data_IF_635738855433
#
_entry.id   IF_635738855433
#
_cell.length_a   1.000
_cell.length_b   1.000
_cell.length_c   1.000
_cell.angle_alpha   90.00
_cell.angle_beta   90.00
_cell.angle_gamma   90.00
#
_symmetry.space_group_name_H-M   'P 1'
#
loop_
_entity.id
_entity.type
_entity.pdbx_description
1 polymer ?
#
# COMPACT_ATOMS: atom_id res chain seq x y z
N UNK A 1 25.24 26.47 57.99
CA UNK A 1 24.31 27.95 58.72
C UNK A 1 23.41 27.84 57.83
N UNK A 2 22.07 27.53 58.01
CA UNK A 2 21.04 27.26 58.95
C UNK A 2 20.56 28.82 59.07
N UNK A 3 18.98 29.33 58.43
CA UNK A 3 17.54 29.24 59.33
C UNK A 3 17.34 30.73 58.47
N UNK A 4 15.97 30.14 58.21
CA UNK A 4 14.28 29.34 58.45
C UNK A 4 13.37 29.71 57.56
N UNK A 5 12.84 29.07 57.41
CA UNK A 5 11.38 29.31 56.76
C UNK A 5 9.91 29.89 57.96
N UNK A 6 9.26 30.25 57.32
CA UNK A 6 7.74 28.80 57.40
C UNK A 6 6.65 29.56 56.56
N UNK A 7 6.04 28.25 55.75
CA UNK A 7 4.80 27.73 57.25
C UNK A 7 4.16 28.30 56.90
N UNK A 8 2.53 28.30 56.80
CA UNK A 8 1.59 27.26 57.11
C UNK A 8 0.27 26.73 56.02
N UNK A 9 -0.01 25.78 55.81
CA UNK A 9 -1.19 25.15 54.74
C UNK A 9 -2.87 25.26 55.49
N UNK A 10 -3.85 25.54 54.13
CA UNK A 10 -5.11 24.69 54.61
C UNK A 10 -6.24 26.42 55.34
N UNK A 11 -7.05 25.90 54.35
CA UNK A 11 -8.75 25.59 54.86
C UNK A 11 -9.52 25.32 53.62
N UNK A 12 -10.34 24.68 53.34
CA UNK A 12 -11.67 24.43 52.49
C UNK A 12 -12.84 24.76 53.40
N UNK A 13 -14.11 24.89 53.15
CA UNK A 13 -15.50 24.94 53.37
C UNK A 13 -16.71 26.05 54.14
N UNK A 14 -17.48 26.30 54.12
CA UNK A 14 -18.93 26.04 53.71
C UNK A 14 -20.25 26.68 53.68
N UNK A 15 -20.99 26.83 52.81
CA UNK A 15 -22.37 27.37 52.96
C UNK A 15 -23.42 27.36 52.19
N UNK A 16 -24.17 26.49 52.07
CA UNK A 16 -25.28 25.80 53.13
C UNK A 16 -26.50 26.41 52.84
N UNK A 17 -27.61 25.39 52.68
CA UNK A 17 -28.69 25.90 53.29
C UNK A 17 -30.09 26.16 51.45
N UNK A 18 -31.28 25.61 51.38
CA UNK A 18 -31.85 24.42 51.54
C UNK A 18 -33.46 24.38 50.74
N UNK A 19 -33.52 23.27 50.38
CA UNK A 19 -35.30 22.93 51.11
C UNK A 19 -35.78 21.42 50.06
N UNK A 20 -35.74 20.14 49.93
CA UNK A 20 -36.79 19.55 50.58
C UNK A 20 -37.43 18.69 49.85
N UNK A 21 -36.92 17.23 49.75
CA UNK A 21 -37.51 16.08 49.50
C UNK A 21 -39.22 15.94 48.91
N UNK A 22 -39.43 15.01 47.93
CA UNK A 22 -40.57 14.29 48.65
C UNK A 22 -40.54 12.98 47.30
N UNK A 23 -40.16 11.72 47.66
CA UNK A 23 -40.46 10.38 46.96
C UNK A 23 -41.95 9.72 46.64
N UNK A 24 -41.99 9.17 45.68
CA UNK A 24 -43.19 8.31 45.73
C UNK A 24 -43.02 7.52 44.29
N UNK A 25 -42.64 5.85 44.47
CA UNK A 25 -42.74 5.13 43.31
C UNK A 25 -44.79 4.88 43.34
N UNK A 26 -45.20 4.20 42.10
CA UNK A 26 -45.00 3.39 40.79
C UNK A 26 -46.31 3.10 40.69
N UNK A 27 -46.52 3.03 39.49
CA UNK A 27 -47.66 2.04 38.94
C UNK A 27 -48.19 1.70 37.45
N UNK A 28 -48.35 0.74 37.40
CA UNK A 28 -48.28 0.24 35.59
C UNK A 28 -49.93 -0.02 35.73
N UNK A 29 -50.34 0.32 34.22
CA UNK A 29 -51.81 0.35 34.69
C UNK A 29 -52.64 0.77 32.72
N UNK A 30 -52.64 -0.32 32.44
CA UNK A 30 -52.71 -0.02 30.61
C UNK A 30 -54.55 0.03 29.90
N UNK A 31 -54.63 0.72 29.47
CA UNK A 31 -55.55 0.46 27.89
C UNK A 31 -55.93 2.03 27.52
N UNK A 32 -55.75 1.66 25.72
CA UNK A 32 -56.17 2.46 24.76
C UNK A 32 -57.53 3.42 24.83
N UNK A 33 -57.38 4.81 23.86
CA UNK A 33 -58.45 5.20 23.28
C UNK A 33 -57.50 5.98 21.98
N UNK A 34 -58.17 6.26 20.77
CA UNK A 34 -57.87 6.66 19.46
C UNK A 34 -58.07 8.30 19.25
N UNK A 35 -57.62 8.79 18.68
CA UNK A 35 -58.42 10.09 17.69
C UNK A 35 -57.05 11.02 16.95
N UNK A 36 -57.23 11.68 16.34
CA UNK A 36 -56.52 11.30 14.83
C UNK A 36 -55.21 13.11 15.07
N UNK A 37 -53.94 12.46 14.62
CA UNK A 37 -53.08 13.85 14.48
C UNK A 37 -51.78 13.09 12.92
N UNK A 38 -52.73 13.91 12.19
CA UNK A 38 -52.26 14.04 10.80
C UNK A 38 -50.70 14.74 10.86
N UNK A 39 -49.61 13.60 10.93
CA UNK A 39 -48.14 14.32 10.50
C UNK A 39 -47.38 12.98 9.23
N UNK A 40 -47.52 13.79 8.51
CA UNK A 40 -46.18 13.68 7.04
C UNK A 40 -45.82 12.25 7.14
N UNK A 41 -46.02 11.89 5.54
CA UNK A 41 -45.10 10.18 5.40
C UNK A 41 -43.78 10.86 5.27
N UNK A 42 -42.80 10.55 5.66
CA UNK A 42 -41.34 10.46 5.66
C UNK A 42 -41.58 9.33 4.80
N UNK A 43 -40.60 9.40 3.41
CA UNK A 43 -40.02 8.84 2.71
C UNK A 43 -39.32 7.77 3.25
N UNK A 44 -39.10 6.63 3.23
CA UNK A 44 -38.69 6.03 3.41
C UNK A 44 -37.19 5.72 2.19
N UNK A 45 -36.56 6.66 2.82
CA UNK A 45 -34.95 5.89 1.80
C UNK A 45 -34.18 5.21 2.13
N UNK A 46 -34.27 3.96 0.79
CA UNK A 46 -34.18 2.85 1.15
C UNK A 46 -32.57 2.71 1.06
N UNK A 47 -31.86 2.43 1.81
CA UNK A 47 -30.37 2.27 2.04
C UNK A 47 -29.94 2.17 0.48
N UNK A 48 -29.16 2.43 0.07
CA UNK A 48 -28.47 1.79 -1.14
C UNK A 48 -27.49 0.91 -0.75
N UNK A 49 -27.69 -0.34 -0.30
CA UNK A 49 -26.96 -1.32 -0.20
C UNK A 49 -26.17 -1.50 -1.73
N UNK A 50 -24.96 -1.13 -1.59
CA UNK A 50 -23.78 -0.67 -2.60
C UNK A 50 -23.14 -2.42 -2.15
N UNK A 51 -23.81 -3.27 -3.43
CA UNK A 51 -23.28 -4.72 -3.75
C UNK A 51 -22.25 -4.94 -3.95
N UNK A 52 -21.05 -4.94 -3.09
CA UNK A 52 -19.53 -5.32 -3.42
C UNK A 52 -19.30 -6.42 -4.11
N UNK A 53 -19.63 -6.80 -4.98
CA UNK A 53 -19.18 -8.30 -5.52
C UNK A 53 -17.83 -8.46 -4.98
N UNK A 54 -17.23 -8.69 -4.44
CA UNK A 54 -15.29 -9.03 -4.29
C UNK A 54 -15.43 -10.49 -4.82
N UNK A 55 -15.12 -10.83 -5.80
CA UNK A 55 -14.52 -11.93 -6.17
C UNK A 55 -13.66 -12.56 -5.24
N UNK A 56 -13.62 -13.82 -4.28
CA UNK A 56 -12.46 -14.19 -3.55
C UNK A 56 -11.17 -14.08 -4.40
N UNK A 57 -9.90 -13.43 -4.15
CA UNK A 57 -8.77 -13.20 -4.55
C UNK A 57 -8.34 -14.46 -4.40
N UNK A 58 -7.65 -15.08 -5.93
CA UNK A 58 -7.15 -16.74 -5.86
C UNK A 58 -6.30 -16.89 -4.97
N UNK A 59 -6.66 -17.81 -3.48
CA UNK A 59 -5.46 -18.50 -2.97
C UNK A 59 -4.79 -19.80 -3.21
N UNK A 60 -3.67 -19.81 -2.95
CA UNK A 60 -2.80 -21.15 -3.49
C UNK A 60 -3.83 -22.37 -2.36
N UNK A 61 -3.55 -23.51 -2.61
CA UNK A 61 -3.53 -24.48 -1.65
C UNK A 61 -2.89 -24.63 -0.47
N UNK A 62 -3.12 -25.56 0.50
CA UNK A 62 -2.22 -26.03 1.20
C UNK A 62 -0.93 -26.60 0.99
N UNK A 63 -0.12 -27.02 0.92
CA UNK A 63 0.91 -27.78 0.57
C UNK A 63 1.41 -28.79 1.80
N UNK A 64 1.91 -29.76 1.47
CA UNK A 64 2.54 -30.60 2.52
C UNK A 64 3.91 -30.41 2.59
N UNK A 65 4.16 -30.39 4.01
CA UNK A 65 5.81 -30.30 4.18
C UNK A 65 6.99 -30.62 2.85
N UNK A 66 7.57 -29.90 1.87
CA UNK A 66 8.61 -30.72 1.28
C UNK A 66 7.64 -31.19 -0.04
N UNK A 67 6.88 -30.76 -0.75
CA UNK A 67 5.93 -30.95 -1.68
C UNK A 67 6.85 -30.16 -2.36
N UNK A 68 6.53 -30.72 -4.15
CA UNK A 68 7.58 -30.28 -4.68
C UNK A 68 6.80 -29.80 -5.20
N UNK A 69 6.83 -28.15 -6.13
CA UNK A 69 5.55 -27.28 -6.61
C UNK A 69 7.16 -26.82 -7.69
N UNK A 70 6.01 -26.54 -9.11
CA UNK A 70 6.65 -25.84 -9.85
C UNK A 70 6.69 -24.44 -10.20
N UNK A 71 8.20 -24.33 -10.44
CA UNK A 71 8.75 -22.56 -10.26
C UNK A 71 9.33 -22.78 -11.67
N UNK A 72 9.11 -21.29 -12.29
CA UNK A 72 9.79 -20.59 -13.03
C UNK A 72 10.63 -19.71 -12.43
N UNK A 73 12.20 -19.70 -12.99
CA UNK A 73 13.42 -18.77 -12.47
C UNK A 73 12.61 -17.35 -13.07
N UNK A 74 12.51 -16.47 -11.90
CA UNK A 74 11.95 -14.78 -12.64
C UNK A 74 13.62 -14.24 -13.02
N UNK A 75 13.66 -13.05 -13.25
CA UNK A 75 14.73 -12.27 -13.72
C UNK A 75 15.49 -11.85 -12.30
N UNK A 76 16.98 -12.32 -12.15
CA UNK A 76 17.61 -12.22 -11.40
C UNK A 76 17.64 -12.73 -9.59
N UNK A 77 16.65 -13.96 -9.68
CA UNK A 77 16.43 -15.04 -8.53
C UNK A 77 17.84 -15.70 -8.20
N UNK A 78 18.08 -15.61 -7.07
CA UNK A 78 19.35 -16.52 -5.89
C UNK A 78 18.78 -17.70 -5.49
N UNK A 79 19.46 -18.64 -5.16
CA UNK A 79 19.34 -19.77 -4.14
C UNK A 79 19.21 -19.21 -2.87
N UNK A 80 19.45 -18.59 -2.27
CA UNK A 80 19.09 -18.28 -1.02
C UNK A 80 17.99 -16.90 -0.59
N UNK A 81 17.28 -16.55 -1.86
CA UNK A 81 16.01 -15.93 -2.01
C UNK A 81 14.93 -16.84 -1.96
N UNK A 82 15.32 -17.71 -3.20
CA UNK A 82 14.11 -18.99 -3.31
C UNK A 82 14.29 -19.45 -2.09
N UNK A 83 14.93 -20.23 -1.41
CA UNK A 83 14.98 -20.83 -0.22
C UNK A 83 14.13 -20.20 0.79
N UNK A 84 14.91 -18.82 0.92
CA UNK A 84 13.72 -17.58 1.82
C UNK A 84 12.07 -17.31 1.88
N UNK A 85 11.60 -17.43 0.18
CA UNK A 85 10.24 -17.50 -0.15
C UNK A 85 9.45 -18.80 -0.29
N UNK A 86 10.46 -20.19 -0.60
CA UNK A 86 9.35 -21.11 -0.41
C UNK A 86 9.51 -22.01 0.99
N UNK A 87 10.33 -21.01 2.12
CA UNK A 87 10.35 -21.81 3.37
C UNK A 87 11.32 -23.08 3.59
N UNK A 88 12.35 -23.11 2.57
CA UNK A 88 13.25 -24.34 2.16
C UNK A 88 14.48 -24.15 2.40
N UNK A 89 15.74 -24.73 1.89
CA UNK A 89 17.03 -24.96 1.56
C UNK A 89 17.47 -24.79 1.03
N UNK A 90 18.84 -24.26 1.02
CA UNK A 90 19.95 -24.56 -0.52
C UNK A 90 19.79 -25.74 -1.10
N UNK A 91 20.35 -26.54 0.41
CA UNK A 91 20.77 -28.25 -0.42
C UNK A 91 19.23 -28.90 -0.80
N UNK A 92 17.85 -28.45 -0.17
CA UNK A 92 16.76 -29.25 -0.56
C UNK A 92 16.72 -28.41 -2.28
N UNK A 93 16.91 -27.46 -2.52
CA UNK A 93 16.80 -26.73 -3.57
C UNK A 93 17.79 -27.75 -4.72
N UNK A 94 18.83 -27.89 -4.42
CA UNK A 94 20.05 -28.43 -5.79
C UNK A 94 19.43 -29.82 -5.53
N UNK A 95 19.41 -30.38 -4.46
CA UNK A 95 18.88 -31.85 -4.73
C UNK A 95 17.51 -32.13 -5.72
N UNK A 96 16.52 -31.78 -5.60
CA UNK A 96 15.38 -31.43 -6.21
C UNK A 96 16.31 -31.21 -7.91
N UNK A 97 17.06 -30.18 -8.05
CA UNK A 97 17.35 -29.39 -9.49
C UNK A 97 18.79 -29.60 -9.55
N UNK A 98 19.25 -31.15 -10.22
CA UNK A 98 20.69 -31.20 -10.01
C UNK A 98 21.19 -30.51 -11.89
N UNK A 99 20.45 -30.15 -12.46
CA UNK A 99 21.02 -29.33 -13.44
C UNK A 99 21.47 -27.58 -12.91
N UNK A 100 21.34 -27.45 -11.64
CA UNK A 100 22.00 -26.29 -10.74
C UNK A 100 23.38 -26.26 -10.93
N UNK A 101 24.67 -25.57 -11.84
CA UNK A 101 25.55 -25.27 -10.93
C UNK A 101 25.93 -25.25 -9.74
N UNK A 102 26.98 -25.77 -9.11
CA UNK A 102 27.43 -25.63 -7.56
C UNK A 102 27.98 -23.82 -7.98
N UNK A 103 28.55 -23.16 -8.41
CA UNK A 103 28.99 -22.03 -8.68
C UNK A 103 27.97 -20.90 -8.74
N UNK A 104 27.01 -21.48 -9.40
CA UNK A 104 25.46 -20.16 -9.92
C UNK A 104 25.71 -18.97 -8.64
N UNK A 105 25.56 -17.94 -8.73
CA UNK A 105 25.08 -16.81 -7.92
C UNK A 105 24.26 -15.84 -8.55
N UNK A 106 23.33 -16.52 -9.66
CA UNK A 106 21.87 -16.39 -9.84
C UNK A 106 21.29 -17.15 -11.44
N UNK A 107 20.12 -17.39 -11.15
CA UNK A 107 19.40 -18.48 -11.74
C UNK A 107 19.12 -18.24 -12.95
N UNK A 108 19.22 -18.61 -14.36
CA UNK A 108 19.03 -18.14 -15.51
C UNK A 108 17.63 -17.92 -15.65
N UNK A 109 17.05 -16.70 -16.16
CA UNK A 109 15.63 -16.44 -16.03
C UNK A 109 14.91 -17.54 -17.25
N UNK A 110 13.47 -17.84 -16.69
CA UNK A 110 12.61 -18.82 -17.74
C UNK A 110 13.15 -20.39 -17.13
N UNK A 111 13.86 -20.62 -16.53
CA UNK A 111 14.96 -22.20 -15.85
C UNK A 111 13.15 -23.07 -14.85
N UNK A 112 13.18 -23.53 -15.77
CA UNK A 112 12.23 -24.64 -15.21
C UNK A 112 12.81 -24.77 -13.65
N UNK A 113 12.27 -24.93 -12.57
CA UNK A 113 12.77 -25.76 -11.25
C UNK A 113 11.42 -26.57 -10.24
N UNK A 114 11.82 -27.52 -9.91
CA UNK A 114 10.66 -28.18 -8.89
C UNK A 114 11.35 -27.99 -7.42
N UNK A 115 10.63 -27.14 -6.61
CA UNK A 115 11.36 -26.10 -5.30
C UNK A 115 10.03 -26.90 -4.12
N UNK A 116 10.70 -27.75 -3.79
CA UNK A 116 10.68 -28.67 -2.22
C UNK A 116 9.86 -27.38 -1.21
N UNK A 117 8.37 -27.41 -1.04
CA UNK A 117 8.37 -26.21 -0.31
C UNK A 117 7.25 -26.02 1.34
N UNK A 118 7.79 -25.74 2.15
CA UNK A 118 7.15 -25.36 3.39
C UNK A 118 6.17 -24.79 3.20
N UNK A 119 5.27 -24.85 3.43
CA UNK A 119 3.68 -23.99 3.32
C UNK A 119 3.76 -23.12 4.79
N UNK A 120 3.70 -21.62 4.37
CA UNK A 120 3.26 -20.82 5.92
C UNK A 120 2.35 -20.07 5.31
N UNK A 121 1.81 -19.99 6.42
CA UNK A 121 -0.51 -19.43 6.51
C UNK A 121 -0.06 -18.09 6.45
N UNK A 122 -0.94 -17.21 5.65
CA UNK A 122 -0.92 -15.96 5.66
C UNK A 122 -0.16 -15.00 4.13
N UNK A 123 -0.60 -16.29 2.77
CA UNK A 123 -0.06 -15.60 1.60
C UNK A 123 -0.95 -14.62 0.91
N UNK A 124 -0.11 -13.89 0.82
CA UNK A 124 -1.52 -12.56 0.04
C UNK A 124 -1.77 -12.97 -1.59
N UNK A 125 -2.64 -12.03 -2.37
CA UNK A 125 -2.79 -12.55 -3.43
C UNK A 125 -1.66 -12.78 -4.51
N UNK A 126 -1.74 -13.85 -5.24
CA UNK A 126 -0.62 -14.20 -6.14
C UNK A 126 -1.06 -13.56 -7.84
N UNK A 127 -1.81 -12.58 -7.37
CA UNK A 127 -1.55 -11.35 -8.54
C UNK A 127 -0.38 -10.50 -9.01
N UNK A 128 0.42 -10.51 -10.10
CA UNK A 128 1.70 -10.16 -10.56
C UNK A 128 1.13 -8.33 -10.82
N UNK A 129 1.69 -7.36 -10.27
CA UNK A 129 0.81 -6.36 -10.53
C UNK A 129 1.46 -5.61 -11.61
N UNK A 130 2.95 -5.61 -11.98
CA UNK A 130 3.70 -5.79 -13.00
C UNK A 130 4.95 -6.16 -13.47
N UNK A 131 5.58 -6.07 -14.11
CA UNK A 131 6.93 -6.86 -14.34
C UNK A 131 7.92 -6.06 -13.88
N UNK A 132 9.48 -6.85 -13.52
CA UNK A 132 10.33 -6.13 -12.60
C UNK A 132 11.24 -4.86 -13.77
N UNK A 133 10.69 -5.30 -14.97
CA UNK A 133 11.45 -4.50 -15.78
C UNK A 133 11.14 -3.14 -15.92
N UNK A 134 10.16 -2.72 -16.08
CA UNK A 134 9.00 -1.63 -15.56
C UNK A 134 9.13 -1.03 -14.34
N UNK A 135 9.74 -1.94 -13.33
CA UNK A 135 10.16 -1.31 -11.99
C UNK A 135 11.11 -0.33 -11.70
N UNK A 136 12.42 -0.79 -12.51
CA UNK A 136 13.52 -0.21 -12.00
C UNK A 136 13.44 1.08 -13.21
N UNK A 137 14.00 1.72 -13.30
CA UNK A 137 14.66 2.88 -14.18
C UNK A 137 15.83 2.58 -15.09
N UNK A 138 15.02 1.23 -15.96
CA UNK A 138 16.06 1.11 -16.59
C UNK A 138 15.65 0.78 -18.58
N UNK A 139 15.93 0.41 -18.99
CA UNK A 139 16.05 0.15 -20.90
C UNK A 139 14.29 0.22 -21.12
N UNK A 140 13.44 -0.16 -20.06
CA UNK A 140 11.79 -0.18 -20.53
C UNK A 140 11.62 1.15 -20.21
N UNK A 141 12.44 2.44 -20.15
CA UNK A 141 12.14 3.46 -19.40
C UNK A 141 13.13 4.58 -20.70
N UNK A 142 14.17 4.13 -21.38
CA UNK A 142 14.65 4.79 -22.17
C UNK A 142 14.28 6.03 -23.66
N UNK A 143 12.95 5.54 -23.68
CA UNK A 143 12.24 6.31 -24.84
C UNK A 143 11.32 7.15 -24.77
N UNK A 144 10.86 7.36 -22.86
CA UNK A 144 10.26 7.71 -22.00
C UNK A 144 10.41 9.63 -21.66
N UNK A 145 9.80 10.32 -22.36
CA UNK A 145 9.80 11.60 -22.06
C UNK A 145 9.16 12.32 -21.37
N UNK A 146 8.87 12.44 -19.53
CA UNK A 146 8.36 12.93 -18.59
C UNK A 146 7.32 13.89 -19.24
N UNK A 147 8.36 15.15 -19.36
CA UNK A 147 7.92 16.43 -19.92
C UNK A 147 7.05 16.65 -21.10
N UNK A 148 7.41 15.62 -22.19
CA UNK A 148 6.47 15.46 -23.16
C UNK A 148 4.97 14.67 -22.94
N UNK A 149 5.11 13.48 -22.03
CA UNK A 149 4.47 13.32 -21.81
C UNK A 149 3.41 14.07 -20.84
N UNK A 150 3.37 14.92 -19.96
CA UNK A 150 3.16 15.57 -18.95
C UNK A 150 2.21 16.85 -20.08
N UNK A 151 2.62 17.03 -21.00
CA UNK A 151 2.75 18.38 -21.99
C UNK A 151 1.07 17.75 -22.63
N UNK A 152 1.44 16.70 -23.10
CA UNK A 152 0.43 16.28 -23.73
C UNK A 152 -1.21 15.83 -23.10
N UNK A 153 -1.10 16.14 -21.63
CA UNK A 153 -2.46 15.10 -21.01
C UNK A 153 -2.98 17.13 -20.32
N UNK A 154 -4.15 16.61 -19.48
CA UNK A 154 -5.22 18.36 -19.35
C UNK A 154 -5.32 18.26 -17.29
N UNK A 155 -4.33 17.43 -16.69
CA UNK A 155 -4.59 17.00 -15.39
C UNK A 155 -3.90 18.26 -14.96
N UNK A 156 -3.91 18.57 -13.79
CA UNK A 156 -2.69 19.49 -12.72
C UNK A 156 -1.47 19.42 -12.33
N UNK A 157 -1.19 18.55 -12.50
CA UNK A 157 0.57 17.82 -12.59
C UNK A 157 1.09 18.84 -13.74
N UNK A 158 0.44 19.10 -14.51
CA UNK A 158 1.01 19.72 -15.89
C UNK A 158 1.26 21.32 -15.46
N UNK A 159 0.60 22.22 -14.56
CA UNK A 159 1.13 23.14 -14.02
C UNK A 159 1.39 23.84 -13.10
N UNK A 160 1.99 22.67 -12.19
CA UNK A 160 2.05 22.44 -11.17
C UNK A 160 3.89 22.67 -10.67
N UNK A 161 4.27 22.92 -9.89
CA UNK A 161 5.83 23.93 -9.80
C UNK A 161 5.89 23.93 -8.27
N UNK A 162 7.15 23.48 -7.88
CA UNK A 162 7.73 23.51 -6.49
C UNK A 162 9.22 23.49 -6.33
N UNK A 163 9.23 23.78 -5.23
CA UNK A 163 11.68 24.34 -4.87
C UNK A 163 11.76 22.66 -4.37
N UNK A 164 12.25 22.78 -5.18
CA UNK A 164 12.43 21.16 -4.95
C UNK A 164 14.17 21.37 -5.23
N UNK A 165 15.37 20.37 -4.55
CA UNK A 165 16.45 20.13 -4.32
C UNK A 165 17.30 21.38 -5.09
N UNK A 166 17.18 22.51 -4.53
CA UNK A 166 17.73 24.09 -4.42
C UNK A 166 16.81 25.09 -5.77
N UNK A 167 16.15 24.66 -6.56
CA UNK A 167 16.05 25.68 -7.64
C UNK A 167 14.30 25.29 -7.81
N UNK A 168 13.35 25.61 -8.40
CA UNK A 168 11.99 25.66 -8.97
C UNK A 168 11.92 24.90 -9.75
N UNK A 169 11.46 23.64 -9.89
CA UNK A 169 10.94 22.21 -10.78
C UNK A 169 9.73 22.19 -11.23
N UNK A 170 9.37 22.21 -12.31
CA UNK A 170 7.99 21.06 -12.61
C UNK A 170 7.65 20.02 -12.80
N UNK A 171 6.20 19.46 -11.79
CA UNK A 171 6.49 17.94 -11.64
C UNK A 171 6.98 17.04 -12.45
N UNK A 172 7.17 17.12 -13.85
CA UNK A 172 7.92 16.22 -14.54
C UNK A 172 9.38 16.06 -14.25
N UNK A 173 9.98 17.46 -14.13
CA UNK A 173 11.39 17.63 -13.25
C UNK A 173 11.49 16.56 -12.00
N UNK A 174 11.01 16.92 -11.61
CA UNK A 174 10.61 16.41 -9.83
C UNK A 174 10.40 14.62 -10.14
N UNK A 175 9.45 14.05 -11.04
CA UNK A 175 9.69 12.78 -11.44
C UNK A 175 10.64 12.37 -11.77
N UNK A 176 11.45 12.84 -12.82
CA UNK A 176 12.58 12.55 -13.19
C UNK A 176 14.11 12.71 -12.62
N UNK A 177 13.75 14.15 -11.39
CA UNK A 177 14.59 14.28 -10.43
C UNK A 177 15.08 12.44 -9.49
N UNK A 178 13.75 12.80 -8.91
CA UNK A 178 13.42 11.24 -8.23
C UNK A 178 13.58 9.78 -8.63
N UNK A 179 13.24 9.71 -9.88
CA UNK A 179 13.22 8.51 -10.70
C UNK A 179 14.77 8.15 -10.93
N UNK A 180 15.57 8.83 -11.22
CA UNK A 180 17.09 8.66 -11.39
C UNK A 180 17.60 8.81 -9.91
N UNK A 181 16.98 9.44 -9.14
CA UNK A 181 18.25 9.47 -7.87
C UNK A 181 18.01 8.36 -7.10
N UNK A 182 16.74 7.47 -7.45
CA UNK A 182 16.16 6.21 -6.70
C UNK A 182 16.38 4.91 -7.81
N UNK A 183 16.43 5.18 -9.02
CA UNK A 183 16.30 3.95 -9.77
C UNK A 183 15.06 3.78 -10.13
N UNK A 184 13.78 3.99 -9.69
CA UNK A 184 12.79 3.95 -10.03
C UNK A 184 11.95 4.10 -10.99
N UNK A 185 11.08 3.72 -11.70
CA UNK A 185 10.35 3.67 -13.24
C UNK A 185 9.80 5.56 -12.79
N UNK A 186 10.02 6.24 -13.90
CA UNK A 186 9.12 7.63 -13.34
C UNK A 186 7.94 7.18 -14.47
N UNK A 187 7.39 6.15 -14.89
CA UNK A 187 5.89 5.73 -15.22
C UNK A 187 5.35 5.04 -13.83
N UNK A 188 5.99 4.75 -12.92
CA UNK A 188 5.56 4.06 -11.80
C UNK A 188 5.27 5.26 -10.87
N UNK A 189 6.54 6.75 -10.89
CA UNK A 189 5.64 7.63 -9.73
C UNK A 189 4.81 8.38 -10.47
N UNK A 190 4.24 8.39 -12.08
CA UNK A 190 3.20 9.41 -12.38
C UNK A 190 1.67 8.55 -12.23
N UNK A 191 2.27 7.03 -12.19
CA UNK A 191 0.88 6.33 -11.82
C UNK A 191 0.44 5.72 -10.45
N UNK A 192 1.44 6.78 -9.62
CA UNK A 192 0.78 6.62 -8.23
C UNK A 192 0.39 7.69 -7.74
N UNK A 193 0.69 9.10 -8.66
CA UNK A 193 0.56 10.26 -8.74
C UNK A 193 -1.07 9.94 -9.36
N UNK A 194 -1.59 9.29 -10.34
CA UNK A 194 -2.82 9.43 -10.64
C UNK A 194 -3.87 8.50 -9.98
N UNK A 195 -3.00 7.54 -9.68
CA UNK A 195 -3.79 6.17 -8.68
C UNK A 195 -4.45 7.39 -7.40
N UNK A 196 -3.60 8.11 -7.07
CA UNK A 196 -3.40 8.47 -5.45
C UNK A 196 -4.64 10.04 -5.72
N UNK A 197 -3.94 10.74 -6.53
CA UNK A 197 -4.40 12.18 -7.09
C UNK A 197 -4.81 12.67 -7.99
N UNK A 198 -4.64 11.61 -8.98
CA UNK A 198 -5.61 12.17 -10.24
C UNK A 198 -4.56 13.13 -11.11
N UNK A 199 -3.63 13.03 -10.71
CA UNK A 199 -2.38 14.52 -11.11
C UNK A 199 -2.39 14.37 -12.80
N UNK A 200 -2.66 13.05 -13.37
CA UNK A 200 -1.89 13.24 -14.86
C UNK A 200 -3.80 13.82 -15.36
N UNK A 201 -4.88 12.99 -15.07
CA UNK A 201 -6.23 13.19 -16.62
C UNK A 201 -7.67 14.20 -14.99
N UNK A 202 -7.24 14.29 -13.73
CA UNK A 202 -7.72 15.46 -13.42
C UNK A 202 -7.57 16.90 -13.50
N UNK A 203 -8.47 18.06 -13.63
CA UNK A 203 -8.04 19.10 -14.10
C UNK A 203 -7.86 19.99 -12.60
N UNK A 204 -7.86 19.54 -11.32
CA UNK A 204 -8.03 20.65 -10.19
C UNK A 204 -7.19 19.14 -9.64
N UNK A 205 -6.19 19.34 -8.55
CA UNK A 205 -5.42 18.83 -7.34
C UNK A 205 -6.69 18.57 -6.17
N UNK A 206 -6.70 17.37 -5.41
CA UNK A 206 -7.17 17.52 -4.19
C UNK A 206 -7.23 18.80 -3.87
N UNK A 207 -8.41 18.84 -2.61
CA UNK A 207 -8.18 20.29 -1.49
C UNK A 207 -7.17 19.84 -0.71
N UNK A 208 -6.41 19.12 -0.56
CA UNK A 208 -4.96 18.94 1.10
C UNK A 208 -3.99 18.74 -0.07
N UNK A 209 -3.76 18.58 -1.44
CA UNK A 209 -2.75 18.21 -2.56
C UNK A 209 -1.36 18.64 -1.67
N UNK A 210 -1.33 19.89 -1.11
CA UNK A 210 -0.07 20.79 -1.10
C UNK A 210 0.48 19.97 0.12
N UNK A 211 -0.81 18.79 0.72
CA UNK A 211 0.89 18.55 1.99
C UNK A 211 0.94 16.99 1.21
N UNK A 212 -0.18 16.41 1.70
CA UNK A 212 0.56 14.57 1.24
C UNK A 212 -0.34 14.03 0.34
N UNK A 213 0.20 14.81 -1.03
CA UNK A 213 -0.56 13.79 -2.43
C UNK A 213 -0.71 12.45 -2.66
N UNK A 214 0.90 11.49 -1.56
CA UNK A 214 0.46 9.93 -1.85
C UNK A 214 0.17 9.93 -0.57
N UNK A 215 -1.09 10.19 0.21
CA UNK A 215 -1.26 9.77 1.57
C UNK A 215 -0.51 9.77 2.42
N UNK A 216 1.23 10.04 2.88
CA UNK A 216 2.12 9.81 3.41
C UNK A 216 2.21 10.62 4.88
N UNK A 217 1.05 11.10 5.82
CA UNK A 217 0.81 12.13 6.49
C UNK A 217 1.88 12.32 7.69
N UNK A 218 3.35 12.53 7.02
CA UNK A 218 4.35 13.15 7.58
C UNK A 218 4.70 14.82 7.77
N UNK A 219 5.23 15.73 8.54
CA UNK A 219 5.92 17.05 8.18
C UNK A 219 7.00 17.13 7.40
N UNK A 220 7.64 16.11 7.78
CA UNK A 220 8.56 15.81 6.71
C UNK A 220 8.85 15.70 5.63
N UNK A 221 7.33 15.07 4.81
CA UNK A 221 7.44 14.81 4.00
C UNK A 221 6.49 15.43 2.97
N UNK A 222 6.19 16.49 3.38
CA UNK A 222 5.25 17.65 2.46
C UNK A 222 5.73 18.00 1.04
N UNK A 223 4.57 18.46 0.30
CA UNK A 223 4.82 18.55 -1.16
C UNK A 223 4.68 17.31 -1.99
N UNK A 224 5.11 17.75 -3.35
CA UNK A 224 5.17 16.43 -4.40
C UNK A 224 6.84 15.67 -4.14
N UNK A 225 7.44 16.59 -4.09
CA UNK A 225 9.18 16.52 -4.26
C UNK A 225 9.23 15.51 -3.00
N UNK A 226 9.18 15.50 -1.91
CA UNK A 226 9.23 14.78 -0.61
C UNK A 226 8.48 13.92 -0.17
N UNK A 227 7.41 13.22 -1.07
CA UNK A 227 6.18 12.53 -0.90
C UNK A 227 7.08 11.35 -2.14
N UNK A 228 7.12 12.14 -3.15
CA UNK A 228 8.26 11.46 -3.96
C UNK A 228 9.18 10.54 -3.41
N UNK A 229 9.98 11.04 -2.87
CA UNK A 229 11.29 10.77 -1.97
C UNK A 229 10.42 9.83 -0.89
N UNK A 230 9.69 9.59 -0.21
CA UNK A 230 9.29 8.52 0.61
C UNK A 230 8.94 7.83 0.00
N UNK A 231 8.23 7.63 -1.48
CA UNK A 231 7.59 6.35 -2.12
C UNK A 231 8.76 5.74 -3.17
N UNK A 232 9.44 6.55 -3.71
CA UNK A 232 10.74 5.67 -3.88
C UNK A 232 11.39 5.01 -2.91
N UNK A 233 12.13 5.69 -1.74
CA UNK A 233 12.72 4.94 -1.22
C UNK A 233 11.97 3.57 -0.69
N UNK A 234 10.46 3.74 -0.01
CA UNK A 234 9.64 2.81 0.38
C UNK A 234 9.85 1.67 -0.79
N UNK A 235 9.15 1.90 -1.71
CA UNK A 235 9.50 0.83 -3.21
C UNK A 235 10.70 -0.02 -3.07
N UNK A 236 11.79 1.29 -3.16
CA UNK A 236 13.21 0.21 -3.17
C UNK A 236 13.60 -0.86 -2.23
N UNK A 237 13.33 -0.13 -0.69
CA UNK A 237 13.67 -1.07 0.09
C UNK A 237 12.91 -2.32 0.30
N UNK A 238 11.48 -2.38 -0.45
CA UNK A 238 10.85 -3.46 -0.42
C UNK A 238 11.19 -4.65 -1.70
N UNK A 239 11.62 -3.80 -2.89
CA UNK A 239 11.97 -4.76 -3.56
C UNK A 239 13.05 -5.20 -3.63
N UNK A 240 14.14 -4.76 -2.82
CA UNK A 240 15.47 -5.31 -2.88
C UNK A 240 15.55 -6.30 -1.41
N UNK A 241 14.69 -5.96 -0.49
CA UNK A 241 14.07 -6.86 0.22
C UNK A 241 13.77 -8.16 0.07
N UNK A 242 12.77 -7.89 -0.67
CA UNK A 242 12.06 -9.71 -1.72
C UNK A 242 13.47 -9.91 -2.50
N UNK A 243 14.32 -9.53 -3.27
CA UNK A 243 15.16 -9.92 -4.07
C UNK A 243 16.45 -10.45 -3.37
N UNK A 244 16.89 -10.08 -2.10
CA UNK A 244 17.91 -10.77 -1.36
C UNK A 244 17.26 -11.94 -0.15
N UNK A 245 16.05 -12.27 -0.63
CA UNK A 245 15.44 -13.03 0.80
C UNK A 245 15.17 -12.51 2.01
N UNK A 246 15.05 -11.18 2.42
CA UNK A 246 15.10 -10.72 3.89
C UNK A 246 13.79 -10.01 3.78
N UNK A 247 12.67 -10.28 3.15
CA UNK A 247 11.76 -9.65 3.44
C UNK A 247 11.12 -10.47 4.72
N UNK A 248 10.11 -9.27 5.46
CA UNK A 248 9.40 -10.06 6.58
C UNK A 248 7.88 -9.72 6.58
N UNK A 249 7.55 -10.05 6.73
CA UNK A 249 5.99 -10.45 6.73
C UNK A 249 5.30 -8.69 6.37
N UNK A 250 4.69 -8.75 5.94
CA UNK A 250 3.78 -7.06 5.66
C UNK A 250 2.47 -7.23 6.84
N UNK A 251 2.77 -6.16 7.87
CA UNK A 251 1.71 -6.04 9.15
C UNK A 251 1.26 -4.65 8.25
N UNK A 252 -0.01 -5.02 8.17
CA UNK A 252 -1.16 -4.17 7.75
C UNK A 252 -1.63 -2.78 8.96
N UNK A 253 -2.36 -2.09 8.53
CA UNK A 253 -2.74 -1.16 9.29
C UNK A 253 -3.80 -1.68 10.82
N UNK A 254 -4.27 -2.89 10.58
CA UNK A 254 -5.21 -2.96 11.48
C UNK A 254 -4.24 -4.41 11.93
N UNK A 255 -3.22 -4.03 12.19
CA UNK A 255 -2.44 -5.50 12.73
C UNK A 255 -2.55 -6.61 12.28
N UNK A 256 -3.08 -6.86 10.74
CA UNK A 256 -2.84 -8.09 10.79
C UNK A 256 -1.81 -8.60 9.62
N UNK A 257 -1.58 -10.05 9.12
CA UNK A 257 0.27 -10.44 8.54
C UNK A 257 -0.47 -10.70 7.65
N UNK A 258 0.52 -10.51 6.57
CA UNK A 258 0.44 -10.94 4.78
C UNK A 258 1.92 -11.13 4.52
N UNK A 259 2.04 -12.35 4.13
CA UNK A 259 3.28 -12.89 3.48
C UNK A 259 2.74 -12.91 1.60
N UNK A 260 3.69 -11.76 1.53
CA UNK A 260 3.63 -12.06 -0.12
C UNK A 260 3.96 -13.79 -0.50
N UNK A 261 2.91 -13.78 -1.68
CA UNK A 261 2.99 -15.22 -2.53
C UNK A 261 4.25 -15.35 -2.68
N UNK A 262 4.62 -16.37 -2.56
CA UNK A 262 6.49 -16.94 -2.96
C UNK A 262 6.65 -17.06 -4.39
N UNK A 263 5.88 -17.31 -5.34
CA UNK A 263 5.83 -16.62 -6.68
C UNK A 263 5.88 -15.62 -7.00
N UNK A 264 5.54 -14.09 -6.31
CA UNK A 264 5.60 -13.17 -6.60
C UNK A 264 6.92 -12.23 -7.17
N UNK A 265 7.02 -11.35 -8.07
CA UNK A 265 8.42 -10.63 -8.24
C UNK A 265 8.60 -9.25 -7.84
N UNK A 266 9.31 -8.85 -7.26
CA UNK A 266 9.85 -8.21 -6.62
C UNK A 266 9.23 -6.63 -6.31
N UNK A 267 8.93 -6.34 -7.75
CA UNK A 267 8.25 -5.12 -8.00
C UNK A 267 6.67 -5.22 -7.69
N UNK A 268 5.92 -5.97 -7.19
CA UNK A 268 4.86 -6.42 -7.06
C UNK A 268 4.45 -6.54 -5.57
N UNK A 269 5.85 -7.15 -5.25
CA UNK A 269 5.58 -7.01 -3.77
C UNK A 269 6.30 -5.63 -3.01
N UNK A 270 7.08 -5.21 -3.63
CA UNK A 270 7.28 -3.31 -3.44
C UNK A 270 5.81 -2.54 -3.45
N UNK A 271 5.17 -2.75 -4.30
CA UNK A 271 4.13 -1.99 -4.37
C UNK A 271 2.92 -2.68 -3.29
N UNK A 272 2.96 -3.57 -3.12
CA UNK A 272 1.86 -4.62 -1.82
C UNK A 272 2.46 -3.61 -0.66
N UNK A 273 3.77 -3.60 -0.37
CA UNK A 273 4.54 -3.17 0.98
C UNK A 273 4.00 -1.38 0.75
N UNK A 274 4.25 -1.42 -0.38
CA UNK A 274 4.24 0.62 -0.11
C UNK A 274 2.61 0.54 -0.44
N UNK A 275 1.67 0.03 -0.40
CA UNK A 275 -0.06 0.13 -0.43
C UNK A 275 -0.18 -0.43 1.13
N UNK A 276 0.22 -1.43 1.73
CA UNK A 276 0.11 -1.70 3.20
C UNK A 276 0.09 -0.72 4.11
N UNK A 277 1.19 0.43 3.51
CA UNK A 277 1.05 1.09 4.36
C UNK A 277 0.69 2.63 4.28
N UNK A 278 -0.18 2.65 3.76
CA UNK A 278 -1.25 3.98 3.23
C UNK A 278 -2.58 3.20 3.42
N UNK A 279 -3.33 1.79 3.03
CA UNK A 279 -4.66 1.63 3.09
C UNK A 279 -5.01 0.72 3.92
N UNK A 280 -6.49 1.16 4.63
CA UNK A 280 -6.98 -0.75 5.20
C UNK A 280 -7.01 -1.68 4.39
N UNK A 281 -7.22 -3.03 4.78
CA UNK A 281 -7.08 -4.28 4.11
C UNK A 281 -8.10 -4.34 3.40
N UNK A 282 -9.93 -3.52 2.98
CA UNK A 282 -10.59 -3.28 2.25
C UNK A 282 -9.98 -2.99 0.79
N UNK A 283 -9.53 -1.53 1.20
CA UNK A 283 -8.57 -0.46 -0.14
C UNK A 283 -7.72 -1.18 -0.42
N UNK A 284 -6.41 -1.94 0.15
CA UNK A 284 -5.34 -2.83 -0.05
C UNK A 284 -5.76 -3.71 -1.00
N UNK A 285 -6.38 -4.12 -0.77
CA UNK A 285 -6.97 -5.06 -1.93
C UNK A 285 -7.69 -5.06 -3.30
N UNK A 286 -7.97 -4.13 -3.17
CA UNK A 286 -8.11 -3.56 -4.47
C UNK A 286 -6.83 -2.61 -5.27
N UNK A 287 -6.22 -2.07 -4.44
CA UNK A 287 -5.16 -1.57 -4.86
C UNK A 287 -3.96 -2.64 -5.08
N UNK A 288 -3.73 -3.54 -5.09
CA UNK A 288 -2.98 -4.63 -5.21
C UNK A 288 -3.37 -5.47 -6.68
N UNK A 289 -4.75 -5.36 -6.40
CA UNK A 289 -5.50 -6.00 -7.56
C UNK A 289 -5.57 -5.80 -8.88
N UNK A 290 -6.38 -6.32 -9.87
CA UNK A 290 -5.90 -5.82 -11.54
C UNK A 290 -6.55 -4.79 -11.76
N UNK A 291 -7.77 -4.27 -10.73
CA UNK A 291 -8.22 -2.61 -10.93
C UNK A 291 -8.20 -2.10 -10.31
N UNK A 292 -7.17 -1.81 -9.70
CA UNK A 292 -6.22 -0.71 -8.74
C UNK A 292 -5.24 -0.12 -9.50
N UNK A 293 -4.16 -0.37 -9.13
CA UNK A 293 -3.16 0.60 -9.53
C UNK A 293 -2.35 -0.15 -10.93
N UNK A 294 -2.83 -1.46 -11.35
CA UNK A 294 -2.72 -2.16 -12.37
C UNK A 294 -3.23 -1.79 -13.64
N UNK A 295 -4.52 -1.36 -13.10
CA UNK A 295 -5.33 -0.83 -14.60
C UNK A 295 -5.01 0.67 -14.63
N UNK A 296 -4.87 1.59 -13.57
CA UNK A 296 -4.15 3.13 -13.67
C UNK A 296 -2.84 2.87 -14.44
N UNK A 297 -1.52 2.33 -14.54
CA UNK A 297 -0.27 1.72 -14.87
C UNK A 297 -0.79 1.34 -16.81
N UNK A 298 -1.55 0.58 -16.58
CA UNK A 298 -2.40 -0.16 -18.17
C UNK A 298 -2.91 1.28 -19.18
N UNK A 299 -3.64 1.77 -18.46
CA UNK A 299 -4.73 3.29 -19.11
C UNK A 299 -3.25 4.52 -19.53
N UNK A 300 -2.49 4.86 -18.66
CA UNK A 300 -1.74 5.59 -19.27
C UNK A 300 -0.63 5.34 -20.10
N UNK A 301 0.12 3.93 -20.12
CA UNK A 301 1.31 3.62 -20.68
C UNK A 301 0.94 2.61 -21.24
N UNK A 302 -0.30 1.49 -21.48
CA UNK A 302 -0.34 0.27 -22.20
C UNK A 302 -0.31 -0.95 -21.41
N UNK A 303 -0.31 -2.28 -21.74
CA UNK A 303 0.10 -3.38 -20.84
C UNK A 303 1.42 -3.46 -20.79
N UNK A 304 2.03 -3.64 -19.30
CA UNK A 304 3.24 -3.65 -18.70
C UNK A 304 4.15 -5.08 -19.46
N UNK A 305 2.97 -6.16 -19.26
CA UNK A 305 3.12 -7.34 -20.09
C UNK A 305 3.42 -7.86 -21.09
N UNK A 306 3.08 -6.63 -21.62
CA UNK A 306 3.74 -7.07 -23.54
C UNK A 306 5.10 -6.87 -24.12
N UNK A 307 6.02 -8.17 -24.52
CA UNK A 307 6.81 -8.28 -24.70
C UNK A 307 7.76 -8.67 -23.41
N UNK A 308 7.15 -9.43 -22.33
CA UNK A 308 7.81 -9.93 -21.41
C UNK A 308 7.99 -11.96 -22.11
#
# INVERSE_FOLDING_TARGET
MAIKSPVFTWMFCLGLISSLISACQSQTGSLAMAGPGEQAAFGTETPLTIETEVTPLPTRPAYSPGELVDYTVQSGDTLPALASHFNTSISELREANPIIPEDVTTLPPGMPMKIPIYYAPLWGTSYQILPDSHFVNGPAQMAFDTIAFLDDKSGWLKGYVEYASGENRSAAEIVDLVAKNFSVSPRILLALLEYQAGGVTQPLPPEDVDQFILGNVDQRHRGLYLQLVWAANTLNNSYYAWRTGDMEPVVHLDGTLERPDPWQNAGTVALQKYFSLLYPPEIYNQAVGGTGFAATYKSLFGDAWENE
#
